data_IF_084083411849
#
_entry.id   IF_084083411849
#
_cell.length_a   1.000
_cell.length_b   1.000
_cell.length_c   1.000
_cell.angle_alpha   90.00
_cell.angle_beta   90.00
_cell.angle_gamma   90.00
#
_symmetry.space_group_name_H-M   'P 1'
#
loop_
_entity.id
_entity.type
_entity.pdbx_description
1 polymer ?
#
# COMPACT_ATOMS: atom_id res chain seq x y z
N UNK A 1 -9.01 -3.98 16.54
CA UNK A 1 -7.90 -3.53 17.36
C UNK A 1 -7.88 -3.42 19.50
N UNK A 2 -8.99 -2.60 19.74
CA UNK A 2 -9.41 -2.84 21.07
C UNK A 2 -11.01 -2.78 21.10
N UNK A 3 -11.41 -3.83 21.43
CA UNK A 3 -13.05 -3.74 21.71
C UNK A 3 -13.73 -5.23 20.85
N UNK A 4 -14.92 -5.03 20.48
CA UNK A 4 -15.52 -6.33 19.40
C UNK A 4 -15.21 -5.59 17.97
N UNK A 5 -14.53 -6.11 17.29
CA UNK A 5 -14.53 -5.28 15.91
C UNK A 5 -13.02 -4.53 15.58
N UNK A 6 -12.86 -4.09 14.32
CA UNK A 6 -11.91 -2.85 13.93
C UNK A 6 -12.99 -1.89 13.91
N UNK A 7 -11.92 -0.09 13.03
CA UNK A 7 -12.58 0.57 12.49
C UNK A 7 -11.47 0.59 11.59
N UNK A 8 -11.84 -0.35 10.43
CA UNK A 8 -11.18 -0.41 9.51
C UNK A 8 -11.04 0.60 8.77
N UNK A 9 -12.33 1.65 8.88
CA UNK A 9 -11.91 2.96 8.04
C UNK A 9 -10.77 3.96 8.81
N UNK A 10 -10.37 4.22 9.79
CA UNK A 10 -9.71 4.75 11.08
C UNK A 10 -8.27 3.93 10.77
N UNK A 11 -8.46 2.45 10.46
CA UNK A 11 -7.21 1.70 10.41
C UNK A 11 -6.05 1.81 8.99
N UNK A 12 -7.33 2.16 8.05
CA UNK A 12 -6.75 2.49 6.69
C UNK A 12 -6.24 4.17 6.63
N UNK A 13 -7.16 4.76 7.03
CA UNK A 13 -6.71 6.26 6.78
C UNK A 13 -5.38 6.44 7.60
N UNK A 14 -5.25 5.73 8.75
CA UNK A 14 -3.79 6.00 10.15
C UNK A 14 -2.82 5.54 9.13
N UNK A 15 -2.88 4.27 8.84
CA UNK A 15 -2.06 3.01 7.74
C UNK A 15 -1.48 3.99 6.56
N UNK A 16 -2.05 4.16 5.99
CA UNK A 16 -1.97 5.11 4.73
C UNK A 16 -1.18 6.81 4.58
N UNK A 17 -2.13 7.15 5.59
CA UNK A 17 -1.00 8.69 5.77
C UNK A 17 -0.65 8.55 6.22
N UNK A 18 -0.13 8.21 6.92
CA UNK A 18 1.48 8.03 8.18
C UNK A 18 2.45 7.08 7.50
N UNK A 19 1.97 6.06 6.07
CA UNK A 19 3.17 5.45 5.86
C UNK A 19 4.24 6.76 5.23
N UNK A 20 3.96 7.26 4.57
CA UNK A 20 5.01 7.99 3.82
C UNK A 20 5.07 9.59 4.87
N UNK A 21 4.69 9.58 6.05
CA UNK A 21 6.10 10.78 6.86
C UNK A 21 6.07 9.99 8.23
N UNK A 22 5.64 9.10 9.01
CA UNK A 22 5.83 8.99 10.39
C UNK A 22 6.20 7.77 10.98
N UNK A 23 5.48 6.70 10.35
CA UNK A 23 5.15 5.11 10.53
C UNK A 23 6.04 4.63 11.30
N UNK A 24 7.59 4.79 10.73
CA UNK A 24 8.46 4.55 11.50
C UNK A 24 8.51 4.84 12.68
N UNK A 25 8.64 5.87 13.19
CA UNK A 25 8.56 6.43 14.69
C UNK A 25 6.89 5.83 15.32
N UNK A 26 6.02 5.51 14.50
CA UNK A 26 4.89 5.37 15.02
C UNK A 26 4.98 3.52 15.77
N UNK A 27 5.32 2.85 14.64
CA UNK A 27 6.04 1.37 15.00
C UNK A 27 6.80 1.42 16.38
N UNK A 28 8.26 2.21 16.34
CA UNK A 28 8.90 2.07 17.44
C UNK A 28 8.14 2.45 18.58
N UNK A 29 7.34 3.31 19.11
CA UNK A 29 7.10 3.76 19.98
C UNK A 29 5.78 2.87 20.42
N UNK A 30 4.76 2.34 19.63
CA UNK A 30 3.68 1.31 19.63
C UNK A 30 4.44 -0.48 20.51
N UNK A 31 5.22 -0.35 20.07
CA UNK A 31 6.31 -1.87 20.32
C UNK A 31 6.82 -1.47 22.33
N UNK A 32 7.23 -0.38 22.34
CA UNK A 32 7.20 0.27 23.66
C UNK A 32 5.52 0.43 24.65
N UNK A 33 4.70 0.92 24.27
CA UNK A 33 3.89 1.09 25.27
C UNK A 33 2.61 0.17 25.02
N UNK A 34 2.73 -0.94 24.82
CA UNK A 34 1.94 -1.99 24.33
C UNK A 34 2.55 -3.13 24.54
N UNK A 35 3.74 -3.24 23.77
CA UNK A 35 4.83 -4.80 24.55
C UNK A 35 4.80 -5.93 23.46
N UNK A 36 3.38 -5.38 21.92
CA UNK A 36 3.56 -6.03 21.08
C UNK A 36 3.50 -5.26 19.89
N UNK A 37 3.91 -5.22 18.69
CA UNK A 37 4.37 -5.27 17.51
C UNK A 37 3.05 -4.39 16.68
N UNK A 38 2.79 -3.65 16.01
CA UNK A 38 1.68 -2.81 15.01
C UNK A 38 1.35 -3.66 14.13
N UNK A 39 2.73 -4.39 13.63
CA UNK A 39 2.03 -5.41 12.68
C UNK A 39 1.46 -6.82 13.44
N UNK A 40 1.96 -7.15 14.30
CA UNK A 40 1.79 -8.36 14.86
C UNK A 40 0.04 -8.21 15.40
N UNK A 41 -0.33 -6.97 15.93
CA UNK A 41 -1.95 -6.87 16.07
C UNK A 41 -2.71 -6.50 14.89
N UNK A 42 -2.12 -5.84 13.60
CA UNK A 42 -3.01 -5.83 12.36
C UNK A 42 -3.20 -7.32 12.19
N UNK A 43 -1.97 -8.23 12.25
CA UNK A 43 -2.23 -9.69 11.57
C UNK A 43 -3.35 -10.55 12.16
N UNK A 44 -3.47 -10.27 13.21
CA UNK A 44 -4.68 -10.29 14.11
C UNK A 44 -5.84 -10.38 13.63
N UNK A 45 -6.08 -8.62 13.53
CA UNK A 45 -7.51 -8.34 13.63
C UNK A 45 -7.61 -8.31 12.05
N UNK A 46 -7.13 -8.56 11.07
CA UNK A 46 -6.92 -8.25 9.91
C UNK A 46 -7.33 -9.96 9.14
N UNK A 47 -7.54 -9.91 7.93
CA UNK A 47 -7.25 -11.32 7.25
C UNK A 47 -7.41 -10.65 5.58
N UNK A 48 -7.15 -11.94 4.88
CA UNK A 48 -7.16 -11.80 3.25
C UNK A 48 -6.44 -10.98 2.44
N UNK A 49 -6.32 -10.32 1.39
CA UNK A 49 -5.74 -9.05 0.74
C UNK A 49 -5.84 -8.02 1.64
N UNK A 50 -7.08 -7.68 2.34
CA UNK A 50 -7.04 -6.63 3.16
C UNK A 50 -5.58 -6.65 4.15
N UNK A 51 -5.33 -7.53 4.62
CA UNK A 51 -4.23 -7.99 5.43
C UNK A 51 -2.72 -8.25 4.72
N UNK A 52 -2.92 -8.45 3.26
CA UNK A 52 -1.65 -8.40 2.38
C UNK A 52 -0.87 -6.89 2.34
N UNK A 53 -2.06 -6.14 2.08
CA UNK A 53 -1.90 -4.70 1.83
C UNK A 53 -1.65 -4.43 2.86
N UNK A 54 -2.13 -4.03 3.69
CA UNK A 54 -1.57 -3.72 5.19
C UNK A 54 -0.49 -3.45 5.63
N UNK A 55 0.39 -5.08 6.05
CA UNK A 55 1.48 -5.56 6.63
C UNK A 55 2.86 -5.08 5.26
N UNK A 56 2.05 -5.02 3.87
CA UNK A 56 3.11 -4.36 3.23
C UNK A 56 3.24 -3.18 3.14
N UNK A 57 2.58 -2.20 3.50
CA UNK A 57 2.64 -1.11 4.01
C UNK A 57 3.28 -0.94 5.35
N UNK A 58 2.86 -1.58 6.07
CA UNK A 58 3.79 -1.68 7.42
C UNK A 58 5.50 -2.25 7.48
N UNK A 59 5.53 -3.42 6.25
CA UNK A 59 6.95 -3.65 5.89
C UNK A 59 7.80 -2.78 4.76
N UNK A 60 7.16 -2.36 4.17
CA UNK A 60 7.82 -1.30 3.03
C UNK A 60 8.57 -0.29 4.05
N UNK A 61 8.04 0.43 5.06
CA UNK A 61 8.26 1.60 6.36
C UNK A 61 9.58 0.92 6.88
N UNK A 62 10.77 1.17 7.23
CA UNK A 62 11.97 1.16 7.86
C UNK A 62 11.41 1.29 9.54
N UNK A 63 12.63 0.62 10.26
CA UNK A 63 12.50 1.33 10.94
C UNK A 63 13.41 2.13 11.20
N UNK A 64 12.47 3.48 12.24
CA UNK A 64 13.26 4.08 12.64
C UNK A 64 14.02 3.86 14.60
N UNK A 65 15.19 4.21 14.62
CA UNK A 65 15.79 4.13 16.11
C UNK A 65 15.02 4.66 17.23
N UNK A 66 14.49 4.24 17.92
CA UNK A 66 13.51 4.63 19.36
C UNK A 66 14.28 5.91 19.79
N UNK A 67 13.02 6.83 19.72
CA UNK A 67 13.70 8.34 20.83
C UNK A 67 14.35 8.05 21.79
N UNK A 68 15.93 7.86 22.23
CA UNK A 68 16.22 7.81 23.37
C UNK A 68 15.92 8.22 24.83
N UNK A 69 15.67 7.07 25.35
CA UNK A 69 15.45 7.34 26.77
C UNK A 69 16.60 7.56 27.36
N UNK A 70 16.92 8.44 28.24
CA UNK A 70 18.35 8.72 28.90
C UNK A 70 18.87 7.23 29.17
N UNK A 71 20.37 7.31 29.10
CA UNK A 71 20.63 6.01 29.42
C UNK A 71 21.42 5.63 30.82
N UNK A 72 21.66 4.64 30.91
CA UNK A 72 22.55 3.85 31.57
C UNK A 72 23.32 2.90 30.45
N UNK A 73 24.32 2.55 31.04
CA UNK A 73 25.40 1.95 29.78
C UNK A 73 26.03 0.48 30.28
N UNK A 74 26.05 -0.34 29.57
CA UNK A 74 27.09 -1.17 29.38
C UNK A 74 27.92 -2.04 28.46
N UNK A 75 28.32 -2.64 28.22
CA UNK A 75 29.08 -3.35 27.17
C UNK A 75 29.06 -4.83 26.83
N UNK A 76 29.03 -5.61 26.15
CA UNK A 76 30.20 -5.94 25.24
C UNK A 76 30.24 -6.61 23.62
N UNK A 77 31.03 -6.93 22.91
CA UNK A 77 31.47 -7.17 21.93
C UNK A 77 30.84 -8.20 21.47
N UNK A 78 30.24 -9.42 20.33
CA UNK A 78 31.39 -9.49 19.09
C UNK A 78 32.02 -10.69 18.32
N UNK A 79 31.63 -11.20 17.38
CA UNK A 79 32.59 -11.66 16.03
C UNK A 79 31.89 -11.84 15.13
N UNK A 80 32.63 -11.77 13.99
CA UNK A 80 32.70 -11.93 12.57
C UNK A 80 32.91 -13.58 11.86
N UNK A 81 32.86 -14.11 10.63
CA UNK A 81 32.56 -13.60 9.16
C UNK A 81 31.25 -14.15 8.77
N UNK A 82 31.06 -14.83 7.26
CA UNK A 82 31.67 -14.66 6.20
C UNK A 82 31.05 -15.10 4.99
N UNK A 83 31.07 -15.56 3.86
CA UNK A 83 31.02 -15.81 2.21
C UNK A 83 30.16 -17.25 1.97
N UNK A 84 29.97 -17.61 0.36
CA UNK A 84 30.68 -17.62 -0.88
C UNK A 84 30.13 -17.71 -1.96
N UNK A 85 29.06 -17.71 -3.20
CA UNK A 85 28.86 -17.67 -4.34
C UNK A 85 28.32 -19.67 -4.59
N UNK A 86 28.12 -19.55 -5.92
CA UNK A 86 27.36 -19.36 -7.03
C UNK A 86 26.68 -20.11 -8.49
N UNK A 87 26.05 -20.04 -9.37
CA UNK A 87 25.52 -20.49 -10.19
C UNK A 87 24.11 -21.57 -10.34
N UNK A 88 23.27 -22.11 -11.29
CA UNK A 88 23.46 -21.32 -12.70
C UNK A 88 21.79 -22.01 -12.95
N UNK A 89 21.66 -21.50 -14.59
CA UNK A 89 20.42 -21.53 -15.17
C UNK A 89 19.61 -22.61 -15.53
N UNK A 90 18.43 -23.03 -16.32
CA UNK A 90 18.02 -22.87 -17.53
C UNK A 90 16.44 -23.01 -18.09
N UNK A 91 16.15 -22.96 -18.94
CA UNK A 91 14.63 -22.19 -19.79
C UNK A 91 13.32 -23.44 -19.60
N UNK A 92 12.43 -22.93 -20.02
CA UNK A 92 11.87 -23.26 -21.43
C UNK A 92 10.19 -22.69 -21.55
N UNK A 93 9.76 -22.53 -22.59
CA UNK A 93 8.54 -21.63 -23.28
C UNK A 93 7.44 -22.31 -23.21
N UNK A 94 6.31 -21.58 -23.90
CA UNK A 94 5.18 -22.05 -23.63
C UNK A 94 3.82 -20.91 -24.44
N UNK A 95 4.08 -20.47 -25.24
CA UNK A 95 2.92 -19.82 -26.09
C UNK A 95 1.51 -20.17 -26.26
N UNK A 96 0.28 -19.38 -26.51
CA UNK A 96 -0.67 -19.87 -26.91
C UNK A 96 -1.75 -18.16 -27.17
N UNK A 97 -1.48 -17.73 -28.40
CA UNK A 97 -3.16 -16.59 -29.02
C UNK A 97 -3.78 -15.63 -28.42
N UNK A 98 -3.19 -14.66 -28.52
CA UNK A 98 -4.15 -13.48 -29.05
C UNK A 98 -4.91 -12.85 -29.53
N UNK A 99 -5.84 -11.75 -29.87
CA UNK A 99 -6.90 -11.58 -30.91
C UNK A 99 -6.35 -10.08 -31.15
N UNK A 100 -6.96 -9.47 -32.61
CA UNK A 100 -6.39 -8.52 -33.52
C UNK A 100 -6.36 -7.13 -32.72
N UNK A 101 -7.23 -6.95 -31.94
CA UNK A 101 -7.14 -5.89 -30.75
C UNK A 101 -5.25 -5.91 -30.38
N UNK A 102 -5.16 -7.00 -29.53
CA UNK A 102 -3.68 -6.86 -29.03
C UNK A 102 -3.09 -7.31 -29.82
N UNK A 103 -2.25 -7.84 -30.92
CA UNK A 103 -1.61 -7.50 -32.12
C UNK A 103 -1.32 -6.21 -32.27
N UNK A 104 -2.44 -5.01 -32.38
CA UNK A 104 -2.09 -3.67 -32.68
C UNK A 104 -1.15 -3.01 -31.60
N UNK A 105 -1.51 -3.47 -30.54
CA UNK A 105 -0.84 -2.99 -29.10
C UNK A 105 0.61 -4.01 -29.02
N UNK A 106 0.85 -4.94 -29.29
CA UNK A 106 2.23 -6.19 -29.29
C UNK A 106 2.79 -5.44 -30.28
N UNK A 107 2.41 -4.96 -31.15
CA UNK A 107 3.31 -3.87 -32.50
C UNK A 107 4.01 -3.44 -31.94
N UNK A 108 3.65 -2.22 -30.38
CA UNK A 108 4.45 -1.17 -29.74
C UNK A 108 4.92 -1.68 -28.52
N UNK A 109 4.55 -2.87 -28.31
CA UNK A 109 5.53 -3.46 -27.58
C UNK A 109 7.00 -3.74 -27.29
N UNK A 110 7.36 -3.28 -28.66
CA UNK A 110 9.08 -2.98 -28.81
C UNK A 110 9.37 -1.94 -28.51
N UNK A 111 8.99 -0.54 -27.92
CA UNK A 111 9.45 0.41 -26.92
C UNK A 111 8.63 0.83 -25.77
N UNK A 112 8.55 -0.18 -24.75
CA UNK A 112 7.89 -0.09 -23.60
C UNK A 112 8.52 0.89 -22.75
N UNK A 113 8.12 2.07 -22.34
CA UNK A 113 8.73 3.12 -21.61
C UNK A 113 8.58 2.59 -19.95
N UNK A 114 10.07 2.65 -19.40
CA UNK A 114 10.26 2.07 -17.91
C UNK A 114 9.21 2.81 -16.95
N UNK A 115 8.71 4.47 -17.63
CA UNK A 115 7.62 4.69 -16.26
C UNK A 115 6.14 4.11 -16.88
N UNK A 116 6.02 3.49 -17.80
CA UNK A 116 5.03 2.17 -17.77
C UNK A 116 4.89 0.85 -17.91
N UNK A 117 5.87 0.33 -16.94
CA UNK A 117 5.43 -1.13 -16.72
C UNK A 117 4.76 -1.13 -16.15
N UNK A 118 4.52 -0.26 -14.94
CA UNK A 118 3.41 -0.40 -14.01
C UNK A 118 1.96 -0.14 -13.92
N UNK A 119 1.94 0.33 -14.78
CA UNK A 119 0.50 0.65 -15.65
C UNK A 119 0.11 -0.73 -16.46
N UNK A 120 1.00 -1.59 -17.46
CA UNK A 120 1.20 -2.56 -18.12
C UNK A 120 0.80 -3.80 -17.04
N UNK A 121 1.39 -3.85 -15.85
CA UNK A 121 1.09 -4.73 -14.84
C UNK A 121 -0.49 -4.62 -14.66
N UNK A 122 -0.78 -3.43 -13.98
CA UNK A 122 -1.95 -3.25 -13.47
C UNK A 122 -3.08 -3.69 -14.67
N UNK A 123 -3.01 -3.43 -15.83
CA UNK A 123 -4.10 -3.76 -16.82
C UNK A 123 -3.73 -5.03 -17.07
N UNK A 124 -2.59 -5.91 -16.89
CA UNK A 124 -2.93 -7.45 -16.83
C UNK A 124 -3.02 -8.37 -16.23
N UNK A 125 -3.02 -7.82 -14.92
CA UNK A 125 -3.83 -8.14 -13.69
C UNK A 125 -5.36 -7.80 -13.21
N UNK A 126 -5.86 -6.50 -14.14
CA UNK A 126 -7.23 -6.63 -14.11
C UNK A 126 -7.87 -7.02 -15.72
N UNK A 127 -7.73 -8.14 -16.05
CA UNK A 127 -7.96 -8.95 -17.11
C UNK A 127 -8.29 -10.08 -16.89
N UNK A 128 -9.96 -10.51 -17.38
CA UNK A 128 -9.81 -11.42 -16.97
C UNK A 128 -11.41 -11.91 -16.34
N UNK A 129 -11.42 -12.85 -15.88
CA UNK A 129 -12.38 -13.56 -14.81
C UNK A 129 -11.56 -13.68 -13.70
N UNK A 130 -11.92 -12.20 -12.83
CA UNK A 130 -10.88 -12.21 -11.20
C UNK A 130 -9.56 -11.75 -11.51
N UNK A 131 -9.50 -10.93 -10.24
CA UNK A 131 -8.05 -9.59 -10.76
C UNK A 131 -7.29 -10.81 -9.89
N UNK A 132 -5.93 -10.57 -10.29
CA UNK A 132 -3.94 -10.59 -9.75
C UNK A 132 -4.60 -10.17 -8.73
N UNK A 133 -5.08 -10.23 -7.24
CA UNK A 133 -4.70 -8.60 -5.96
C UNK A 133 -3.00 -8.58 -5.81
N UNK A 134 -2.37 -9.99 -5.73
CA UNK A 134 -0.97 -9.75 -5.21
C UNK A 134 -0.05 -9.26 -6.10
N UNK A 135 -0.39 -8.38 -7.39
CA UNK A 135 0.19 -7.66 -8.57
C UNK A 135 -0.02 -5.88 -8.10
N UNK A 136 -1.69 -6.53 -7.95
CA UNK A 136 -2.47 -5.29 -7.39
C UNK A 136 -1.02 -4.40 -6.34
N UNK A 137 -0.95 -5.28 -5.23
CA UNK A 137 -0.50 -5.25 -4.03
C UNK A 137 0.96 -4.88 -4.09
N UNK A 138 1.66 -5.73 -5.07
CA UNK A 138 3.13 -5.08 -5.37
C UNK A 138 2.91 -3.99 -6.35
N UNK A 139 2.05 -3.57 -6.71
CA UNK A 139 2.67 -1.94 -7.43
C UNK A 139 1.99 -1.19 -6.71
N UNK A 140 0.72 -1.09 -6.32
CA UNK A 140 0.57 -0.34 -5.60
C UNK A 140 1.10 0.63 -4.21
N UNK A 141 1.75 -0.88 -3.51
CA UNK A 141 2.33 -0.76 -2.06
C UNK A 141 3.68 -0.01 -2.41
N UNK A 142 4.84 -0.06 -3.48
CA UNK A 142 5.92 -0.26 -3.73
C UNK A 142 5.77 1.22 -4.27
N UNK A 143 4.98 1.90 -5.12
CA UNK A 143 5.56 3.31 -5.66
C UNK A 143 4.89 3.84 -4.56
N UNK A 144 5.58 5.38 -4.21
CA UNK A 144 5.03 6.70 -3.51
C UNK A 144 3.85 7.14 -4.12
N UNK A 145 3.22 8.37 -3.13
CA UNK A 145 1.91 8.59 -3.20
C UNK A 145 2.14 9.34 -4.77
N UNK A 146 3.50 10.02 -4.95
CA UNK A 146 3.81 10.51 -6.37
C UNK A 146 3.93 9.92 -7.38
N UNK A 147 4.26 8.75 -7.15
CA UNK A 147 4.74 8.02 -8.16
C UNK A 147 3.10 7.31 -8.66
N UNK A 148 2.42 7.05 -7.75
CA UNK A 148 0.53 6.91 -7.93
C UNK A 148 -0.01 7.52 -8.59
N UNK A 149 0.52 9.14 -8.65
CA UNK A 149 -0.26 10.15 -9.08
C UNK A 149 0.58 9.85 -10.99
N UNK A 150 1.69 9.25 -10.98
CA UNK A 150 2.17 9.61 -12.64
C UNK A 150 1.43 8.24 -12.89
N UNK A 151 1.60 7.20 -12.22
CA UNK A 151 0.68 6.28 -12.63
C UNK A 151 -0.52 6.25 -13.46
N UNK A 152 -1.20 6.64 -12.72
CA UNK A 152 -2.42 7.00 -12.96
C UNK A 152 -2.84 7.67 -14.47
N UNK A 153 -1.81 8.63 -14.97
CA UNK A 153 -1.24 9.45 -15.64
C UNK A 153 -0.90 8.64 -16.72
N UNK A 154 -0.65 7.72 -16.81
CA UNK A 154 0.41 6.59 -17.87
C UNK A 154 -1.05 5.78 -18.13
N UNK A 155 -1.71 5.15 -17.14
CA UNK A 155 -2.62 4.55 -17.66
C UNK A 155 -3.76 5.10 -18.30
N UNK A 156 -4.08 6.15 -17.89
CA UNK A 156 -5.09 6.75 -18.95
C UNK A 156 -4.44 6.85 -20.32
N UNK A 157 -2.65 7.59 -20.28
CA UNK A 157 -2.67 7.64 -21.73
C UNK A 157 -2.23 6.26 -22.81
N UNK A 158 -2.31 5.50 -21.67
CA UNK A 158 -2.10 4.06 -22.62
C UNK A 158 -3.50 3.74 -23.41
N UNK A 159 -4.45 3.31 -21.99
CA UNK A 159 -5.62 2.67 -22.37
C UNK A 159 -6.82 3.32 -22.31
N UNK A 160 -7.02 4.89 -22.54
CA UNK A 160 -7.75 5.89 -22.30
C UNK A 160 -8.98 5.74 -21.07
N UNK A 161 -8.25 5.07 -20.10
CA UNK A 161 -9.24 4.49 -18.83
C UNK A 161 -8.81 5.10 -17.69
N UNK A 162 -10.15 5.42 -16.76
CA UNK A 162 -9.44 5.86 -15.44
C UNK A 162 -9.19 4.76 -14.46
N UNK A 163 -8.03 4.40 -13.90
CA UNK A 163 -7.65 3.79 -13.01
C UNK A 163 -7.77 3.16 -11.99
N UNK A 164 -8.20 4.08 -11.39
CA UNK A 164 -8.74 4.37 -10.12
C UNK A 164 -10.42 3.55 -9.92
N UNK A 165 -11.50 3.95 -11.12
CA UNK A 165 -12.61 3.35 -11.65
C UNK A 165 -12.55 1.97 -11.64
N UNK A 166 -11.10 1.49 -12.48
CA UNK A 166 -10.64 0.20 -12.71
C UNK A 166 -10.59 -0.75 -11.58
N UNK A 167 -9.57 -0.39 -10.83
CA UNK A 167 -9.56 -0.59 -9.50
C UNK A 167 -10.80 -1.16 -9.09
N UNK A 168 -11.58 -0.01 -8.72
CA UNK A 168 -12.84 0.28 -7.94
C UNK A 168 -13.98 -0.75 -7.99
N UNK A 169 -14.02 -1.30 -9.46
CA UNK A 169 -15.10 -2.03 -10.04
C UNK A 169 -14.14 -3.06 -9.86
N UNK A 170 -13.00 -4.08 -9.83
CA UNK A 170 -12.46 -5.16 -9.60
C UNK A 170 -12.62 -5.55 -8.30
N UNK A 171 -12.23 -4.89 -7.22
CA UNK A 171 -11.86 -4.59 -5.89
C UNK A 171 -13.03 -5.01 -5.26
N UNK A 172 -13.06 -5.49 -4.14
CA UNK A 172 -14.34 -5.87 -2.77
C UNK A 172 -13.54 -5.14 -1.43
N UNK A 173 -14.77 -5.07 -0.89
CA UNK A 173 -14.05 -4.58 0.88
C UNK A 173 -13.04 -3.84 1.17
N UNK A 174 -12.67 -3.99 2.32
CA UNK A 174 -11.52 -3.08 2.93
C UNK A 174 -10.08 -3.17 2.55
N UNK A 175 -10.08 -4.24 1.33
CA UNK A 175 -9.12 -4.32 0.06
C UNK A 175 -9.32 -3.40 -0.48
N UNK A 176 -10.54 -3.32 -1.20
CA UNK A 176 -10.47 -2.18 -1.88
C UNK A 176 -10.16 -0.63 -1.64
N UNK A 177 -11.24 -0.64 -0.51
CA UNK A 177 -10.89 0.61 0.64
C UNK A 177 -9.38 0.99 0.83
N UNK A 178 -8.79 0.22 0.99
CA UNK A 178 -7.11 0.14 1.57
C UNK A 178 -6.36 0.95 -0.24
N UNK A 179 -6.66 -0.12 -1.03
CA UNK A 179 -5.53 0.26 -2.78
C UNK A 179 -6.25 1.76 -2.86
N UNK A 180 -7.96 2.07 -3.14
CA UNK A 180 -8.66 3.53 -3.40
C UNK A 180 -7.54 4.52 -2.49
N UNK A 181 -7.54 4.28 -1.37
CA UNK A 181 -6.57 5.21 -0.36
C UNK A 181 -5.38 5.62 -0.65
N UNK A 182 -4.55 4.37 -1.06
CA UNK A 182 -2.95 5.11 -1.33
C UNK A 182 -3.15 5.29 -2.81
N UNK A 183 -4.52 5.12 -4.09
CA UNK A 183 -4.02 5.89 -5.32
C UNK A 183 -4.18 7.77 -4.79
N UNK A 184 -5.55 8.31 -4.45
CA UNK A 184 -5.74 9.87 -3.54
C UNK A 184 -4.25 10.03 -3.43
N UNK A 185 -4.87 11.40 -3.69
CA UNK A 185 -3.75 13.04 -2.77
C UNK A 185 -3.79 12.79 -1.34
N UNK A 186 -2.93 12.92 -0.63
CA UNK A 186 -3.61 12.87 0.70
C UNK A 186 -4.96 14.21 1.38
N UNK A 187 -4.48 15.15 0.57
CA UNK A 187 -5.97 15.88 0.84
C UNK A 187 -7.30 15.27 0.37
N UNK A 188 -6.92 14.51 -1.07
CA UNK A 188 -8.14 14.17 -1.14
C UNK A 188 -8.39 12.74 0.18
N UNK A 189 -7.60 12.38 0.42
CA UNK A 189 -8.16 11.12 1.21
C UNK A 189 -8.51 11.68 2.41
N UNK A 190 -8.39 12.84 3.01
CA UNK A 190 -8.56 13.18 4.52
C UNK A 190 -9.95 13.93 4.41
N UNK A 191 -10.49 14.64 3.01
CA UNK A 191 -11.97 14.91 2.48
C UNK A 191 -12.83 13.65 2.50
N UNK A 192 -12.34 12.88 1.59
CA UNK A 192 -13.56 11.49 1.66
C UNK A 192 -13.41 10.59 2.53
N UNK A 193 -12.38 10.91 4.02
CA UNK A 193 -12.63 10.12 5.05
C UNK A 193 -13.70 11.10 6.24
N UNK A 194 -13.03 12.07 6.14
CA UNK A 194 -14.13 13.25 7.03
C UNK A 194 -15.59 13.25 6.36
N UNK A 195 -15.96 13.12 5.65
CA UNK A 195 -17.29 13.27 4.39
C UNK A 195 -17.72 11.80 5.10
N UNK A 196 -17.11 10.72 5.05
CA UNK A 196 -17.56 9.24 5.03
C UNK A 196 -17.52 9.33 7.07
N UNK A 197 -16.90 10.12 7.66
CA UNK A 197 -17.00 10.14 8.99
C UNK A 197 -18.42 10.86 9.57
N UNK A 198 -18.73 11.67 9.03
CA UNK A 198 -19.99 12.59 9.17
C UNK A 198 -21.07 12.30 7.86
N UNK A 199 -21.32 10.89 7.53
CA UNK A 199 -22.35 10.26 6.82
C UNK A 199 -22.98 9.44 7.18
N UNK A 200 -24.25 9.48 7.74
CA UNK A 200 -25.51 8.45 8.12
C UNK A 200 -26.36 9.36 8.81
N UNK A 201 -26.29 8.10 10.27
CA UNK A 201 -26.65 8.33 11.07
C UNK A 201 -25.81 8.16 12.41
N UNK A 202 -25.40 9.59 13.23
CA UNK A 202 -24.35 9.00 13.69
C UNK A 202 -23.13 9.87 13.49
N UNK A 203 -21.39 9.76 13.96
CA UNK A 203 -20.78 10.08 13.51
C UNK A 203 -19.39 9.50 13.65
N UNK A 204 -18.63 9.20 12.96
CA UNK A 204 -17.63 8.49 13.57
C UNK A 204 -16.60 9.25 14.31
N UNK A 205 -16.49 9.87 15.45
CA UNK A 205 -16.15 10.81 16.11
C UNK A 205 -14.17 10.33 16.47
N UNK A 206 -13.94 9.12 16.60
CA UNK A 206 -12.87 8.86 16.78
C UNK A 206 -11.93 9.57 15.36
N UNK A 207 -12.64 9.01 14.24
CA UNK A 207 -11.49 9.42 13.09
C UNK A 207 -11.57 10.53 12.80
N UNK A 208 -13.30 11.29 12.97
CA UNK A 208 -13.35 12.71 12.56
C UNK A 208 -12.10 13.81 13.38
N UNK A 209 -11.59 13.26 14.50
CA UNK A 209 -10.98 13.90 15.69
C UNK A 209 -9.41 13.27 15.26
N UNK A 210 -9.13 12.27 15.15
CA UNK A 210 -8.05 11.97 13.96
C UNK A 210 -7.06 12.60 13.32
N UNK A 211 -8.45 12.79 12.31
CA UNK A 211 -8.26 14.29 11.18
C UNK A 211 -7.43 15.66 11.66
N UNK A 212 -8.91 15.98 12.11
CA UNK A 212 -8.51 17.25 12.74
C UNK A 212 -7.36 17.60 13.28
N UNK A 213 -7.47 16.44 15.08
CA UNK A 213 -6.01 16.55 15.83
C UNK A 213 -4.83 16.48 15.15
N UNK A 214 -4.36 16.07 13.96
CA UNK A 214 -3.05 15.53 13.58
C UNK A 214 -2.48 15.93 12.34
N UNK A 215 -3.41 17.32 11.76
CA UNK A 215 -2.78 18.39 10.42
C UNK A 215 -2.18 19.29 11.47
N UNK A 216 -0.96 19.43 11.00
CA UNK A 216 -0.33 21.11 11.21
C UNK A 216 -1.28 22.36 10.32
N UNK A 217 -0.98 23.52 10.47
CA UNK A 217 -1.72 24.51 10.33
C UNK A 217 -1.35 25.02 8.59
N UNK A 218 -0.59 24.32 8.07
CA UNK A 218 -0.61 24.17 6.14
C UNK A 218 -0.89 22.67 5.62
N UNK A 219 -1.43 22.29 6.54
CA UNK A 219 -2.52 20.92 5.32
C UNK A 219 -3.91 20.93 6.15
#
# INVERSE_FOLDING_TARGET
>A
MKGLGTNDTQLIWILVSRSETDLPAIKGQYQQLYGQSLKSDVEKETSGDYKKALIRIIDKVGEEKPIPKEKEHKNTEKQEADEKKEGEKTDNDKQIVHTKEEIEIESNENKIDENDEDAVKLNKAMKGFGTKEDVVIEVITRNSNSQRQTLKMRYNELYKKDLVEDLKSELSGDFKDTILALMMSPINLDIDTLNSSMKGLGTDEPTLIGIICSKSAAE
#
